data_IF_722069780800
#
_entry.id   IF_722069780800
#
_cell.length_a   1.000
_cell.length_b   1.000
_cell.length_c   1.000
_cell.angle_alpha   90.00
_cell.angle_beta   90.00
_cell.angle_gamma   90.00
#
_symmetry.space_group_name_H-M   'P 1'
#
loop_
_entity.id
_entity.type
_entity.pdbx_description
1 polymer ?
#
# COMPACT_ATOMS: atom_id res chain seq x y z
N UNK A 1 -8.64 33.10 4.94
CA UNK A 1 -6.71 32.82 4.19
C UNK A 1 -7.27 32.63 2.72
N UNK A 2 -6.46 33.07 1.84
CA UNK A 2 -6.03 32.95 0.56
C UNK A 2 -5.38 31.43 0.45
N UNK A 3 -6.83 31.12 -0.83
CA UNK A 3 -6.62 29.90 -1.70
C UNK A 3 -5.32 29.88 -2.30
N UNK A 4 -4.74 28.54 -2.18
CA UNK A 4 -3.51 28.23 -2.77
C UNK A 4 -3.81 28.40 -3.85
N UNK A 5 -3.38 29.19 -5.67
CA UNK A 5 -3.19 28.69 -6.96
C UNK A 5 -3.02 27.59 -7.51
N UNK A 6 -1.96 26.86 -6.75
CA UNK A 6 -1.65 25.64 -6.86
C UNK A 6 -2.08 24.71 -6.43
N UNK A 7 -2.61 23.27 -7.05
CA UNK A 7 -2.87 22.01 -6.52
C UNK A 7 -1.88 22.08 -5.68
N UNK A 8 -2.18 21.47 -4.32
CA UNK A 8 -1.35 20.80 -3.27
C UNK A 8 -2.04 19.41 -3.04
N UNK A 9 -0.75 18.76 -3.35
CA UNK A 9 -0.96 16.87 -3.45
C UNK A 9 -0.74 16.06 -2.69
N UNK A 10 -1.79 15.56 -1.87
CA UNK A 10 -1.39 14.80 -0.91
C UNK A 10 -2.30 13.64 -0.50
N UNK A 11 -1.53 12.64 -1.62
CA UNK A 11 -2.73 11.51 -2.18
C UNK A 11 -1.62 10.72 -2.95
N UNK A 12 -0.54 11.02 -2.54
CA UNK A 12 0.44 9.44 -3.07
C UNK A 12 0.46 8.40 -2.72
N UNK A 13 -0.55 7.84 -1.52
CA UNK A 13 -0.45 6.52 -1.58
C UNK A 13 -1.65 5.77 -2.14
N UNK A 14 -2.23 6.78 -2.68
CA UNK A 14 -3.66 6.31 -3.69
C UNK A 14 -2.66 6.19 -5.30
N UNK A 15 -2.00 7.07 -5.57
CA UNK A 15 -0.90 7.30 -6.58
C UNK A 15 0.20 8.36 -6.76
N UNK A 16 0.90 8.25 -7.51
CA UNK A 16 1.99 9.26 -8.33
C UNK A 16 2.11 9.51 -9.06
N UNK A 17 2.61 11.14 -9.56
CA UNK A 17 3.12 11.05 -11.02
C UNK A 17 4.27 10.12 -11.24
N UNK A 18 4.30 10.06 -12.57
CA UNK A 18 5.58 9.50 -13.22
C UNK A 18 6.69 10.08 -13.16
N UNK A 19 7.78 9.93 -12.73
CA UNK A 19 8.99 10.79 -12.95
C UNK A 19 9.37 10.75 -14.04
N UNK A 20 10.14 12.05 -14.71
CA UNK A 20 9.94 12.58 -15.81
C UNK A 20 11.53 11.46 -16.57
N UNK A 21 12.29 11.33 -15.83
CA UNK A 21 13.00 10.54 -15.97
C UNK A 21 12.59 8.95 -16.87
N UNK A 22 11.81 8.16 -15.95
CA UNK A 22 10.66 7.16 -15.90
C UNK A 22 10.28 7.50 -17.31
N UNK A 23 9.55 8.50 -17.27
CA UNK A 23 8.46 9.34 -18.34
C UNK A 23 9.41 9.07 -19.98
N UNK A 24 10.57 9.46 -20.04
CA UNK A 24 11.40 9.79 -20.74
C UNK A 24 12.30 8.50 -21.69
N UNK A 25 12.35 7.37 -20.65
CA UNK A 25 12.44 6.20 -20.96
C UNK A 25 11.41 5.27 -22.01
N UNK A 26 10.46 5.13 -21.29
CA UNK A 26 9.09 5.10 -21.93
C UNK A 26 9.05 5.64 -23.39
N UNK A 27 9.44 7.06 -23.44
CA UNK A 27 8.95 7.36 -24.57
C UNK A 27 9.88 6.85 -25.83
N UNK A 28 11.22 6.94 -24.97
CA UNK A 28 12.53 6.30 -26.32
C UNK A 28 11.55 4.77 -26.42
N UNK A 29 11.17 3.74 -25.48
CA UNK A 29 10.57 2.69 -25.66
C UNK A 29 9.77 2.24 -26.78
N UNK A 30 8.81 3.63 -26.74
CA UNK A 30 7.37 3.67 -27.77
C UNK A 30 7.89 3.87 -29.19
N UNK A 31 8.69 4.84 -29.25
CA UNK A 31 9.09 5.51 -30.35
C UNK A 31 10.57 4.70 -31.37
N UNK A 32 11.39 4.12 -30.48
CA UNK A 32 12.21 3.04 -31.08
C UNK A 32 12.02 1.58 -31.20
N UNK A 33 11.46 1.21 -29.82
CA UNK A 33 11.62 -0.12 -29.75
C UNK A 33 10.21 -1.18 -29.95
N UNK A 34 10.19 -0.65 -31.58
CA UNK A 34 8.73 -1.41 -32.39
C UNK A 34 8.87 -2.73 -32.42
N UNK A 35 9.87 -3.63 -32.04
CA UNK A 35 9.85 -5.27 -32.07
C UNK A 35 9.04 -5.89 -30.97
N UNK A 36 8.73 -7.01 -31.32
CA UNK A 36 8.31 -7.99 -30.00
C UNK A 36 9.33 -8.25 -29.74
N UNK A 37 9.66 -8.47 -28.32
CA UNK A 37 11.07 -9.07 -27.52
C UNK A 37 11.06 -10.24 -27.83
N UNK A 38 9.97 -11.29 -28.11
CA UNK A 38 10.34 -12.71 -28.47
C UNK A 38 10.52 -12.61 -30.04
N UNK A 39 11.09 -12.12 -30.42
CA UNK A 39 11.11 -12.53 -32.17
C UNK A 39 12.86 -12.10 -32.25
N UNK A 40 13.00 -13.03 -32.93
CA UNK A 40 14.86 -13.55 -33.24
C UNK A 40 15.12 -12.61 -34.41
N UNK A 41 15.49 -11.22 -34.26
CA UNK A 41 15.66 -10.21 -35.18
C UNK A 41 15.65 -8.59 -34.53
N UNK A 42 16.74 -7.90 -35.46
CA UNK A 42 17.55 -6.95 -34.88
C UNK A 42 16.42 -5.92 -33.57
N UNK A 43 15.41 -5.57 -34.03
CA UNK A 43 14.69 -4.72 -33.98
C UNK A 43 13.76 -5.24 -32.27
N UNK A 44 13.95 -6.96 -32.77
CA UNK A 44 13.07 -7.22 -31.48
C UNK A 44 14.29 -8.01 -29.96
N UNK A 45 15.31 -7.65 -30.73
CA UNK A 45 16.56 -7.28 -29.38
C UNK A 45 16.44 -5.98 -28.89
N UNK A 46 16.35 -4.74 -29.45
CA UNK A 46 16.22 -3.70 -29.40
C UNK A 46 14.86 -3.44 -28.21
N UNK A 47 14.29 -3.99 -28.03
CA UNK A 47 12.88 -4.35 -27.70
C UNK A 47 13.41 -4.95 -26.28
N UNK A 48 13.91 -6.22 -26.38
CA UNK A 48 14.29 -7.01 -25.28
C UNK A 48 15.05 -6.37 -24.29
N UNK A 49 16.56 -5.84 -24.91
CA UNK A 49 17.01 -5.06 -24.05
C UNK A 49 16.36 -3.85 -23.21
N UNK A 50 15.32 -3.41 -23.19
CA UNK A 50 14.67 -2.37 -22.65
C UNK A 50 13.97 -3.33 -21.35
N UNK A 51 13.74 -4.52 -21.75
CA UNK A 51 12.73 -5.36 -20.96
C UNK A 51 13.68 -6.10 -19.98
N UNK A 52 14.80 -6.13 -20.47
CA UNK A 52 16.18 -7.09 -19.48
C UNK A 52 16.82 -6.09 -18.69
N UNK A 53 16.65 -4.51 -19.33
CA UNK A 53 17.71 -3.45 -18.28
C UNK A 53 16.25 -3.17 -16.83
N UNK A 54 15.48 -2.94 -17.57
CA UNK A 54 13.94 -2.92 -16.77
C UNK A 54 13.70 -3.64 -15.63
N UNK A 55 13.97 -5.59 -15.78
CA UNK A 55 14.14 -6.43 -15.12
C UNK A 55 15.40 -6.24 -14.21
N UNK A 56 16.59 -5.96 -14.62
CA UNK A 56 17.82 -5.76 -13.88
C UNK A 56 17.99 -4.76 -12.85
N UNK A 57 16.79 -3.66 -12.89
CA UNK A 57 16.86 -2.38 -12.27
C UNK A 57 15.83 -2.82 -10.84
N UNK A 58 14.60 -3.07 -11.35
CA UNK A 58 13.85 -3.51 -10.13
C UNK A 58 14.59 -5.01 -9.54
N UNK A 59 15.12 -5.97 -9.91
CA UNK A 59 15.97 -6.79 -9.30
C UNK A 59 17.01 -6.21 -8.30
N UNK A 60 17.73 -5.48 -8.60
CA UNK A 60 18.78 -4.65 -8.34
C UNK A 60 18.09 -3.94 -6.67
N UNK A 61 16.96 -2.77 -6.93
CA UNK A 61 16.52 -2.49 -5.86
C UNK A 61 16.08 -3.17 -4.93
N UNK A 62 15.40 -3.80 -5.00
CA UNK A 62 15.28 -4.88 -3.89
C UNK A 62 16.20 -6.44 -3.41
N UNK A 63 17.44 -6.10 -3.98
CA UNK A 63 18.16 -7.74 -3.54
C UNK A 63 17.97 -8.81 -3.93
N UNK A 64 16.87 -8.84 -5.11
CA UNK A 64 16.67 -10.17 -6.07
C UNK A 64 17.44 -10.36 -7.21
N UNK A 65 17.38 -11.59 -7.51
CA UNK A 65 17.90 -11.81 -8.91
C UNK A 65 17.19 -11.50 -10.46
N UNK A 66 17.24 -11.13 -11.44
CA UNK A 66 16.79 -11.01 -12.63
C UNK A 66 15.69 -11.85 -12.52
N UNK A 67 16.06 -13.00 -12.19
CA UNK A 67 15.56 -14.44 -13.28
C UNK A 67 14.14 -14.25 -11.92
N UNK A 68 14.01 -13.89 -11.21
CA UNK A 68 13.42 -13.76 -9.59
C UNK A 68 11.74 -12.80 -9.84
N UNK A 69 11.85 -12.15 -10.79
CA UNK A 69 10.90 -10.80 -11.17
C UNK A 69 10.36 -11.29 -12.60
N UNK A 70 8.78 -11.69 -12.13
CA UNK A 70 8.24 -11.23 -13.21
C UNK A 70 6.76 -10.51 -13.72
N UNK A 71 6.98 -9.65 -14.33
CA UNK A 71 5.93 -8.51 -14.71
C UNK A 71 4.41 -8.98 -14.81
N UNK A 72 3.29 -7.93 -13.96
CA UNK A 72 2.20 -7.78 -13.99
C UNK A 72 1.93 -6.75 -14.29
N UNK A 73 0.27 -6.38 -14.64
CA UNK A 73 -0.70 -5.29 -15.37
C UNK A 73 -0.31 -4.64 -14.16
N UNK A 74 -0.28 -4.53 -12.70
CA UNK A 74 -0.43 -4.35 -11.88
C UNK A 74 -0.18 -5.09 -10.27
N UNK A 75 -0.01 -4.42 -9.22
CA UNK A 75 -0.30 -4.96 -8.13
C UNK A 75 -1.40 -5.95 -7.29
N UNK A 76 -2.11 -5.54 -7.90
CA UNK A 76 -3.54 -6.89 -7.52
C UNK A 76 -3.49 -7.49 -8.36
N UNK A 77 -2.99 -7.72 -9.77
CA UNK A 77 -2.08 -9.34 -10.35
C UNK A 77 -1.01 -9.59 -9.44
N UNK A 78 -0.36 -9.50 -9.71
CA UNK A 78 0.63 -9.88 -8.43
C UNK A 78 0.07 -10.84 -7.20
N UNK A 79 -0.37 -9.55 -6.51
CA UNK A 79 -1.03 -9.93 -4.96
C UNK A 79 -2.39 -11.73 -5.26
N UNK A 80 -2.63 -11.48 -6.55
CA UNK A 80 -3.70 -12.92 -7.08
C UNK A 80 -3.20 -13.44 -7.16
N UNK A 81 -2.04 -13.74 -8.13
CA UNK A 81 -0.93 -14.53 -8.27
C UNK A 81 0.06 -15.15 -7.12
N UNK A 82 0.60 -14.89 -6.45
CA UNK A 82 0.66 -15.05 -5.00
C UNK A 82 -0.14 -15.65 -4.45
N UNK A 83 -0.87 -15.66 -4.07
CA UNK A 83 -2.36 -16.00 -2.96
C UNK A 83 -3.04 -16.84 -3.97
N UNK A 84 -3.66 -17.00 -4.66
CA UNK A 84 -4.29 -18.16 -5.25
C UNK A 84 -3.63 -18.75 -6.40
N UNK A 85 -2.53 -18.44 -7.05
CA UNK A 85 -1.56 -19.98 -7.46
C UNK A 85 -0.23 -20.30 -6.57
N UNK A 86 -0.62 -20.07 -5.37
CA UNK A 86 0.24 -20.45 -4.18
C UNK A 86 -1.16 -21.66 -3.59
N UNK A 87 -2.24 -21.30 -3.07
CA UNK A 87 -3.74 -22.14 -3.42
C UNK A 87 -3.80 -23.41 -4.04
N UNK A 88 -3.84 -23.09 -5.47
CA UNK A 88 -3.78 -24.26 -6.09
C UNK A 88 -2.71 -24.96 -6.44
N UNK A 89 -1.35 -24.52 -6.05
CA UNK A 89 0.00 -25.64 -6.20
C UNK A 89 -0.15 -26.29 -4.90
N UNK A 90 -0.51 -25.49 -4.12
CA UNK A 90 -0.43 -26.32 -2.71
C UNK A 90 -1.27 -27.21 -2.25
N UNK A 91 -3.03 -27.12 -2.57
CA UNK A 91 -3.96 -27.90 -2.70
C UNK A 91 -3.61 -29.28 -3.00
N UNK A 92 -2.97 -29.78 -3.81
CA UNK A 92 -2.22 -30.81 -4.49
C UNK A 92 -1.47 -31.95 -3.82
N UNK A 93 -1.46 -31.20 -2.32
CA UNK A 93 -0.40 -31.76 -1.42
C UNK A 93 -1.29 -31.60 0.08
N UNK A 94 -2.64 -31.43 -0.17
CA UNK A 94 -3.94 -31.56 0.73
C UNK A 94 -3.57 -30.09 1.82
N UNK A 95 -2.85 -29.11 1.36
CA UNK A 95 -2.62 -27.85 2.09
C UNK A 95 -3.78 -26.77 1.58
N UNK A 96 -4.80 -26.46 2.26
CA UNK A 96 -5.46 -25.58 1.95
C UNK A 96 -5.83 -24.59 3.08
N UNK A 97 -5.35 -24.34 3.74
CA UNK A 97 -5.44 -23.77 4.80
C UNK A 97 -4.47 -22.16 4.34
N UNK A 98 -5.11 -20.88 4.44
CA UNK A 98 -4.17 -19.73 4.56
C UNK A 98 -4.32 -18.82 6.02
N UNK A 99 -3.26 -17.93 5.98
CA UNK A 99 -3.64 -17.11 6.84
C UNK A 99 -2.96 -15.75 6.13
N UNK A 100 -4.00 -14.53 6.92
CA UNK A 100 -3.45 -13.31 6.13
C UNK A 100 -3.51 -12.15 7.12
N UNK A 101 -3.98 -10.60 7.35
CA UNK A 101 -4.24 -9.95 8.07
C UNK A 101 -5.49 -9.66 7.67
N UNK A 102 -6.43 -8.99 8.98
CA UNK A 102 -7.50 -8.20 9.11
C UNK A 102 -7.93 -6.79 8.37
N UNK A 103 -6.63 -6.27 7.87
CA UNK A 103 -6.46 -4.97 7.61
C UNK A 103 -5.65 -4.83 6.05
N UNK A 104 -5.71 -5.83 5.35
CA UNK A 104 -4.92 -6.16 4.41
C UNK A 104 -5.46 -5.05 2.54
N UNK A 105 -4.57 -5.01 2.25
CA UNK A 105 -5.37 -4.63 0.92
C UNK A 105 -6.63 -5.21 -0.04
N UNK A 106 -7.96 -5.09 -0.47
CA UNK A 106 -8.86 -5.67 -1.02
C UNK A 106 -8.46 -6.64 -2.06
N UNK A 107 -7.10 -6.39 -2.75
CA UNK A 107 -6.46 -7.31 -3.55
C UNK A 107 -6.24 -8.64 -2.72
N UNK A 108 -5.39 -8.48 -1.66
CA UNK A 108 -6.05 -9.46 -0.54
C UNK A 108 -7.11 -10.55 -0.28
N UNK A 109 -7.68 -9.12 0.66
CA UNK A 109 -9.05 -9.59 0.94
C UNK A 109 -10.02 -10.38 -0.34
N UNK A 110 -10.34 -9.79 -0.94
CA UNK A 110 -11.24 -10.47 -2.05
C UNK A 110 -10.42 -11.88 -2.65
N UNK A 111 -9.41 -12.13 -2.42
CA UNK A 111 -8.47 -13.15 -3.53
C UNK A 111 -8.50 -14.49 -1.98
N UNK A 112 -8.63 -13.75 -0.64
CA UNK A 112 -9.32 -14.79 0.56
C UNK A 112 -10.47 -15.15 -0.05
N UNK A 113 -11.70 -14.17 0.20
CA UNK A 113 -12.74 -14.58 0.00
C UNK A 113 -13.31 -15.40 -1.25
N UNK A 114 -12.50 -14.87 -2.29
CA UNK A 114 -12.73 -15.93 -3.88
C UNK A 114 -12.80 -17.65 -3.16
N UNK A 115 -11.29 -17.62 -2.26
CA UNK A 115 -10.88 -19.03 -1.93
C UNK A 115 -11.55 -19.60 -1.25
N UNK A 116 -12.21 -18.57 -0.08
CA UNK A 116 -13.54 -19.72 0.70
C UNK A 116 -13.76 -20.26 0.12
N UNK A 117 -14.96 -19.36 -1.05
CA UNK A 117 -15.94 -19.99 -1.79
C UNK A 117 -15.40 -21.23 -2.53
N UNK A 118 -13.94 -21.51 -2.83
CA UNK A 118 -13.58 -22.66 -3.73
C UNK A 118 -13.20 -24.10 -2.60
N UNK A 119 -13.51 -23.81 -0.90
CA UNK A 119 -13.37 -24.41 0.12
C UNK A 119 -12.23 -24.83 0.40
N UNK A 120 -11.67 -23.05 0.69
CA UNK A 120 -10.36 -23.08 1.53
C UNK A 120 -10.76 -22.48 2.62
N UNK A 121 -9.81 -22.71 3.62
CA UNK A 121 -10.24 -22.10 4.68
C UNK A 121 -8.91 -21.05 4.82
N UNK A 122 -9.62 -19.72 5.60
CA UNK A 122 -8.77 -18.49 5.97
C UNK A 122 -8.90 -18.30 7.08
N UNK A 123 -7.40 -17.97 7.89
CA UNK A 123 -7.64 -17.57 9.09
C UNK A 123 -7.25 -15.94 9.02
N UNK A 124 -7.87 -15.07 9.35
CA UNK A 124 -7.44 -13.58 9.50
C UNK A 124 -7.34 -12.83 10.88
N UNK A 125 -5.79 -13.01 10.54
CA UNK A 125 -5.00 -12.14 12.16
C UNK A 125 -5.47 -10.72 12.47
N UNK A 126 -5.97 -10.28 13.85
CA UNK A 126 -6.66 -9.51 14.06
C UNK A 126 -5.08 -8.41 14.53
N UNK A 127 -4.94 -7.44 14.07
CA UNK A 127 -3.65 -6.21 14.70
C UNK A 127 -3.83 -5.96 15.66
N UNK A 128 -2.92 -5.10 16.55
CA UNK A 128 -2.74 -4.56 17.82
C UNK A 128 -3.83 -2.98 16.99
N UNK A 129 -3.93 -2.37 18.29
CA UNK A 129 -4.62 -0.78 18.16
C UNK A 129 -3.54 -0.03 17.18
N UNK A 130 -2.50 -0.04 17.39
CA UNK A 130 -1.17 0.40 16.52
C UNK A 130 -1.36 -0.08 15.23
N UNK A 131 -2.09 -1.19 14.89
CA UNK A 131 -1.93 -1.66 13.41
C UNK A 131 -0.74 -2.78 13.53
N UNK A 132 -0.37 -3.24 14.05
CA UNK A 132 0.92 -4.02 14.03
C UNK A 132 0.29 -5.76 14.27
N UNK A 133 0.77 -6.53 13.39
CA UNK A 133 0.77 -7.93 13.45
C UNK A 133 1.78 -9.05 14.48
N UNK A 134 1.31 -9.13 15.70
CA UNK A 134 2.37 -9.90 16.63
C UNK A 134 2.48 -11.35 15.66
N UNK A 135 3.84 -11.46 15.61
CA UNK A 135 4.59 -12.70 15.34
C UNK A 135 3.93 -14.18 15.66
N UNK A 136 3.56 -13.93 17.01
CA UNK A 136 3.03 -15.33 17.82
C UNK A 136 1.69 -15.44 17.56
N UNK A 137 1.11 -13.96 17.32
CA UNK A 137 -0.19 -14.61 16.66
C UNK A 137 -0.36 -15.27 15.65
N UNK A 138 0.26 -14.92 14.56
CA UNK A 138 0.88 -16.03 13.18
C UNK A 138 1.35 -17.28 13.16
N UNK A 139 2.30 -17.57 14.03
CA UNK A 139 2.74 -18.49 14.95
C UNK A 139 1.85 -19.67 15.25
N UNK A 140 0.38 -18.92 16.38
CA UNK A 140 -0.37 -19.90 16.85
C UNK A 140 -1.74 -20.13 15.63
N UNK A 141 -1.92 -19.25 14.45
CA UNK A 141 -2.49 -19.61 13.50
C UNK A 141 -1.96 -21.21 12.75
N UNK A 142 -0.83 -21.32 12.91
CA UNK A 142 -0.01 -22.44 11.58
C UNK A 142 -0.76 -23.15 11.84
N UNK A 143 -1.05 -24.22 11.00
CA UNK A 143 -1.99 -26.01 10.86
C UNK A 143 -0.91 -26.54 10.22
N UNK A 144 -0.68 -28.08 10.05
CA UNK A 144 -0.07 -28.62 9.40
C UNK A 144 -0.74 -28.60 7.74
N UNK A 145 -1.40 -28.41 7.50
CA UNK A 145 -2.45 -28.16 6.04
C UNK A 145 -1.90 -26.47 5.49
N UNK A 146 -1.91 -25.59 6.53
CA UNK A 146 -1.30 -23.81 6.13
C UNK A 146 -0.03 -24.47 5.02
N UNK A 147 -0.88 -23.41 3.71
CA UNK A 147 0.04 -23.35 2.69
C UNK A 147 0.71 -21.89 2.14
N UNK A 148 0.03 -20.81 2.89
CA UNK A 148 0.20 -19.04 2.86
C UNK A 148 0.21 -18.56 3.78
N UNK A 149 1.84 -18.06 4.30
CA UNK A 149 0.78 -16.40 5.12
C UNK A 149 1.08 -15.58 4.41
N UNK A 150 0.50 -14.51 3.90
CA UNK A 150 -0.06 -13.56 3.14
C UNK A 150 0.02 -12.20 4.31
N UNK A 151 1.00 -11.45 4.27
CA UNK A 151 0.39 -10.00 5.57
C UNK A 151 1.52 -8.94 4.84
N UNK A 152 0.68 -7.91 4.68
CA UNK A 152 1.45 -6.67 3.90
C UNK A 152 1.91 -5.88 4.44
N UNK A 153 3.34 -5.23 3.67
CA UNK A 153 4.77 -5.14 4.88
C UNK A 153 4.46 -3.88 5.01
N UNK A 154 3.48 -3.18 4.63
CA UNK A 154 3.02 -2.01 5.68
C UNK A 154 1.73 -1.19 4.90
N UNK A 155 0.90 -0.84 6.15
CA UNK A 155 -0.63 -0.72 5.92
C UNK A 155 -0.73 0.49 4.52
N UNK A 156 -1.76 0.60 4.00
CA UNK A 156 -1.92 1.88 2.69
C UNK A 156 -2.87 3.34 3.13
N UNK A 157 -3.33 2.47 4.31
CA UNK A 157 -4.57 3.62 5.00
C UNK A 157 -3.55 4.35 6.60
N UNK A 158 -3.04 3.43 7.00
CA UNK A 158 -2.81 3.82 8.57
C UNK A 158 -1.33 4.14 8.40
N UNK A 159 -0.64 3.31 7.54
CA UNK A 159 1.18 3.80 7.10
C UNK A 159 1.87 2.42 8.74
N UNK A 160 1.46 1.71 8.97
CA UNK A 160 2.16 0.84 10.12
C UNK A 160 2.84 -0.44 9.19
N UNK A 161 3.80 -0.07 9.25
CA UNK A 161 5.18 -1.30 8.79
C UNK A 161 5.09 -2.36 9.65
N UNK A 162 4.94 -3.96 9.60
CA UNK A 162 5.09 -4.92 9.59
C UNK A 162 5.87 -5.77 9.87
N UNK A 163 6.43 -6.46 10.67
CA UNK A 163 7.70 -7.29 10.98
C UNK A 163 8.01 -8.20 10.62
N UNK A 164 7.71 -8.40 8.79
CA UNK A 164 7.68 -9.17 7.89
C UNK A 164 8.80 -10.49 8.40
N UNK A 165 9.93 -10.07 8.52
CA UNK A 165 11.03 -10.85 8.73
C UNK A 165 11.03 -11.94 9.46
N UNK A 166 10.27 -11.34 11.08
CA UNK A 166 10.24 -12.23 11.86
C UNK A 166 8.89 -13.57 11.59
N UNK A 167 8.06 -12.58 10.70
CA UNK A 167 6.99 -13.96 10.24
C UNK A 167 7.47 -14.54 9.10
N UNK A 168 8.56 -14.18 8.23
CA UNK A 168 8.88 -14.92 7.71
C UNK A 168 9.69 -16.67 7.95
N UNK A 169 10.56 -15.90 9.09
CA UNK A 169 11.25 -17.21 10.13
C UNK A 169 10.48 -17.86 10.08
N UNK A 170 9.32 -17.65 11.20
CA UNK A 170 8.40 -18.06 11.58
C UNK A 170 7.57 -19.34 10.82
N UNK A 171 6.96 -18.75 9.40
CA UNK A 171 6.76 -19.32 8.39
C UNK A 171 7.09 -20.71 7.56
N UNK A 172 8.61 -20.56 7.97
CA UNK A 172 9.45 -20.99 7.11
C UNK A 172 10.08 -22.22 7.88
N UNK A 173 9.88 -21.96 9.72
CA UNK A 173 10.12 -22.97 10.70
C UNK A 173 9.17 -24.18 10.69
N UNK A 174 8.04 -23.45 9.57
CA UNK A 174 6.42 -24.76 9.83
C UNK A 174 6.12 -25.05 7.77
N UNK A 175 7.22 -24.85 7.47
CA UNK A 175 7.12 -24.94 5.81
C UNK A 175 6.03 -24.65 4.70
N UNK A 176 5.99 -23.24 5.48
CA UNK A 176 4.78 -22.49 5.36
C UNK A 176 5.26 -21.71 4.23
N UNK A 177 4.77 -21.47 2.79
CA UNK A 177 5.29 -20.29 2.11
C UNK A 177 5.01 -19.13 2.81
N UNK A 178 5.68 -17.95 2.54
CA UNK A 178 5.65 -16.58 3.05
C UNK A 178 5.36 -15.66 1.62
N UNK A 179 4.50 -14.73 1.62
CA UNK A 179 3.66 -13.72 0.63
C UNK A 179 4.22 -12.21 1.14
N UNK A 180 4.48 -11.21 0.90
CA UNK A 180 3.98 -9.79 1.60
C UNK A 180 3.41 -8.93 0.11
N UNK A 181 2.51 -8.57 0.34
CA UNK A 181 1.98 -7.16 -0.42
C UNK A 181 2.77 -5.54 0.00
N UNK A 182 3.88 -5.59 -0.71
CA UNK A 182 4.92 -4.44 -0.82
C UNK A 182 5.01 -3.12 -1.46
N UNK A 183 3.81 -3.15 -1.84
CA UNK A 183 2.95 -2.00 -2.84
C UNK A 183 3.13 -1.12 -2.62
N UNK A 184 3.07 -0.73 -1.07
CA UNK A 184 3.31 0.43 -0.11
C UNK A 184 4.29 1.13 0.12
N UNK A 185 5.56 0.14 0.36
CA UNK A 185 7.07 -0.32 1.06
C UNK A 185 8.22 0.15 -0.21
N UNK A 186 7.64 -0.88 -1.21
CA UNK A 186 9.04 -0.40 -2.45
C UNK A 186 9.22 0.71 -2.89
N UNK A 187 10.20 1.36 -2.76
CA UNK A 187 10.54 2.74 -3.42
C UNK A 187 10.43 3.97 -1.87
N UNK A 188 9.69 3.22 -0.90
CA UNK A 188 9.21 4.51 0.41
C UNK A 188 10.40 4.26 1.52
N UNK A 189 10.70 2.85 1.62
CA UNK A 189 11.10 2.55 2.68
C UNK A 189 12.35 1.07 2.37
N UNK A 190 13.66 0.88 2.90
CA UNK A 190 13.86 -0.28 2.47
C UNK A 190 13.40 -1.21 2.48
N UNK A 191 13.48 -2.27 0.99
CA UNK A 191 13.59 -3.59 1.01
C UNK A 191 14.18 -4.56 0.81
N UNK A 192 14.88 -5.74 1.59
CA UNK A 192 15.60 -6.77 1.15
C UNK A 192 15.52 -7.54 0.95
N UNK A 193 14.60 -8.35 -0.17
CA UNK A 193 14.18 -9.78 0.12
C UNK A 193 14.96 -10.69 0.38
N UNK A 194 16.18 -10.83 0.44
CA UNK A 194 16.92 -11.66 0.95
C UNK A 194 17.22 -11.94 3.10
N UNK A 195 17.13 -10.40 3.14
CA UNK A 195 17.20 -10.27 4.81
C UNK A 195 15.97 -10.10 4.88
N UNK A 196 14.59 -10.13 4.47
CA UNK A 196 13.02 -10.31 5.29
C UNK A 196 13.12 -12.03 4.81
N UNK A 197 14.09 -12.75 4.02
CA UNK A 197 13.29 -14.16 3.93
C UNK A 197 11.90 -14.32 3.01
N UNK A 198 11.59 -13.56 2.54
CA UNK A 198 9.80 -14.02 2.21
C UNK A 198 9.97 -14.64 0.60
N UNK A 199 9.17 -15.31 0.41
CA UNK A 199 9.41 -16.32 -0.97
C UNK A 199 8.70 -15.55 -1.88
N UNK A 200 7.68 -14.80 -1.54
CA UNK A 200 7.26 -13.82 -2.90
C UNK A 200 6.80 -12.22 -2.17
N UNK A 201 7.01 -11.26 -3.17
CA UNK A 201 6.41 -9.97 -2.67
C UNK A 201 5.95 -9.33 -3.89
N UNK A 202 4.98 -8.57 -3.42
CA UNK A 202 4.19 -7.61 -4.94
C UNK A 202 4.59 -6.55 -4.73
N UNK A 203 4.47 -5.89 -5.96
CA UNK A 203 4.89 -4.15 -5.83
C UNK A 203 4.23 -3.83 -6.94
N UNK A 204 3.61 -2.44 -7.14
CA UNK A 204 2.87 -1.57 -7.95
C UNK A 204 3.81 -0.10 -8.53
N UNK A 205 4.23 -0.38 -9.76
CA UNK A 205 4.98 0.82 -10.08
C UNK A 205 4.62 2.14 -9.66
N UNK A 206 3.11 2.50 -9.99
CA UNK A 206 2.47 3.90 -9.29
C UNK A 206 2.75 4.34 -8.68
N UNK A 207 3.50 3.88 -7.42
CA UNK A 207 3.60 4.17 -5.76
C UNK A 207 4.95 4.32 -5.62
N UNK A 208 5.83 4.09 -6.80
CA UNK A 208 7.14 4.82 -6.28
C UNK A 208 7.26 5.44 -7.80
N UNK A 209 6.70 6.53 -8.17
CA UNK A 209 6.97 7.46 -9.79
C UNK A 209 6.93 6.48 -10.60
N UNK A 210 6.49 5.22 -10.97
CA UNK A 210 6.53 4.65 -12.18
C UNK A 210 5.04 4.84 -12.82
N UNK A 211 4.83 4.10 -14.01
CA UNK A 211 3.85 4.19 -14.57
C UNK A 211 2.61 3.18 -14.32
N UNK A 212 1.27 3.85 -14.30
CA UNK A 212 -0.07 3.06 -14.07
C UNK A 212 0.09 1.82 -15.06
N UNK A 213 -0.66 0.76 -14.44
CA UNK A 213 -1.02 -0.41 -15.78
C UNK A 213 0.46 -0.52 -15.71
N UNK A 214 1.57 -1.31 -14.57
CA UNK A 214 2.69 -1.95 -14.33
C UNK A 214 2.75 -2.42 -12.93
N UNK A 215 2.87 -3.91 -12.58
CA UNK A 215 3.40 -4.19 -11.47
C UNK A 215 4.53 -5.17 -11.54
N UNK A 216 5.16 -5.60 -10.44
CA UNK A 216 5.89 -7.36 -10.71
C UNK A 216 5.71 -8.30 -9.72
N UNK A 217 5.39 -9.34 -9.70
CA UNK A 217 5.70 -10.31 -8.48
C UNK A 217 7.03 -10.91 -8.21
N UNK A 218 7.96 -10.46 -7.54
CA UNK A 218 8.76 -11.04 -6.95
C UNK A 218 8.90 -12.62 -6.48
N UNK A 219 9.51 -13.98 -6.96
CA UNK A 219 8.98 -15.25 -6.98
C UNK A 219 10.32 -15.52 -6.44
N UNK A 220 11.47 -16.76 -5.35
CA UNK A 220 12.08 -16.56 -5.24
C UNK A 220 12.36 -17.61 -5.82
N UNK A 221 13.73 -18.38 -6.07
CA UNK A 221 13.58 -19.53 -6.54
C UNK A 221 13.70 -20.71 -6.32
N UNK A 222 12.67 -21.30 -7.23
CA UNK A 222 12.18 -22.41 -5.98
C UNK A 222 10.88 -22.70 -5.91
N UNK A 223 10.60 -21.58 -5.45
CA UNK A 223 8.98 -20.95 -5.27
C UNK A 223 8.61 -21.26 -7.04
N UNK A 224 7.32 -21.59 -7.19
CA UNK A 224 6.11 -21.82 -7.83
C UNK A 224 5.41 -21.88 -8.12
N UNK A 225 4.09 -20.72 -7.74
CA UNK A 225 3.06 -20.98 -7.93
C UNK A 225 2.33 -20.77 -8.98
N UNK A 226 1.19 -21.10 -9.09
CA UNK A 226 0.19 -21.67 -10.44
C UNK A 226 0.07 -20.84 -11.36
N UNK A 227 0.61 -20.65 -12.73
CA UNK A 227 -0.27 -19.25 -13.50
C UNK A 227 -1.57 -19.29 -13.20
N UNK A 228 -2.03 -18.03 -13.52
CA UNK A 228 -3.25 -17.32 -13.85
C UNK A 228 -3.83 -16.90 -15.02
N UNK A 229 -2.53 -16.41 -15.92
CA UNK A 229 -2.33 -16.55 -17.20
C UNK A 229 -2.03 -17.24 -17.70
N UNK A 230 -2.28 -18.02 -18.54
CA UNK A 230 -1.81 -19.42 -19.27
C UNK A 230 -2.01 -18.78 -21.13
N UNK A 231 -1.06 -19.14 -21.68
CA UNK A 231 -0.66 -18.81 -23.24
C UNK A 231 1.08 -18.82 -23.42
N UNK A 232 1.29 -17.80 -23.90
CA UNK A 232 2.84 -17.52 -24.92
C UNK A 232 3.96 -17.55 -23.34
N UNK A 233 5.26 -18.10 -23.92
CA UNK A 233 6.49 -18.10 -23.29
C UNK A 233 6.38 -17.35 -22.63
N UNK A 234 6.35 -15.64 -22.35
CA UNK A 234 6.85 -14.83 -21.59
C UNK A 234 6.88 -15.08 -20.34
N UNK A 235 7.44 -13.85 -19.81
CA UNK A 235 7.94 -14.27 -18.53
C UNK A 235 8.31 -15.67 -17.89
N UNK A 236 8.86 -16.13 -18.77
CA UNK A 236 9.78 -17.09 -18.65
C UNK A 236 8.46 -18.73 -18.31
N UNK A 237 7.92 -18.40 -19.26
CA UNK A 237 6.36 -19.03 -19.19
C UNK A 237 5.11 -19.20 -18.08
N UNK A 238 5.35 -18.39 -16.79
CA UNK A 238 4.51 -17.90 -15.68
C UNK A 238 3.57 -17.20 -16.01
N UNK A 239 3.64 -16.08 -16.80
CA UNK A 239 2.45 -15.08 -17.13
C UNK A 239 2.64 -14.65 -18.77
N UNK A 240 1.49 -15.32 -19.32
CA UNK A 240 1.71 -14.92 -20.82
C UNK A 240 1.05 -13.78 -20.92
N UNK A 241 1.30 -13.16 -22.45
CA UNK A 241 1.20 -11.69 -23.24
C UNK A 241 2.30 -10.58 -23.56
N UNK A 242 2.24 -10.60 -24.13
CA UNK A 242 3.33 -9.48 -25.18
C UNK A 242 3.81 -8.42 -23.72
N UNK A 243 4.81 -8.73 -23.70
CA UNK A 243 5.61 -7.69 -22.88
C UNK A 243 5.14 -6.04 -22.76
N UNK A 244 4.68 -5.25 -21.59
CA UNK A 244 4.93 -3.93 -21.69
C UNK A 244 6.27 -3.58 -22.04
N UNK A 245 7.05 -3.22 -22.73
CA UNK A 245 8.26 -2.70 -23.06
C UNK A 245 8.11 -1.69 -22.43
N UNK A 246 7.59 -0.60 -23.03
CA UNK A 246 7.71 1.04 -22.13
C UNK A 246 7.60 0.68 -20.80
N UNK A 247 6.37 0.41 -20.60
CA UNK A 247 5.90 0.46 -18.92
C UNK A 247 7.07 -0.17 -18.24
N UNK A 248 7.44 -1.54 -18.48
CA UNK A 248 8.90 -2.29 -17.78
C UNK A 248 9.95 -1.38 -17.79
N UNK A 249 10.17 -0.62 -18.98
CA UNK A 249 11.28 -0.05 -18.88
C UNK A 249 11.36 1.39 -17.68
N UNK A 250 10.22 1.69 -17.89
CA UNK A 250 9.67 3.09 -16.45
C UNK A 250 9.32 2.73 -15.53
N UNK A 251 9.28 1.47 -14.94
CA UNK A 251 8.92 0.73 -14.03
C UNK A 251 10.86 0.98 -13.22
N UNK A 252 11.22 0.29 -14.05
CA UNK A 252 13.08 -0.64 -13.50
C UNK A 252 13.83 1.21 -13.28
N UNK A 253 13.21 2.22 -14.17
CA UNK A 253 13.98 3.67 -13.92
C UNK A 253 13.49 4.11 -12.98
N UNK A 254 11.89 4.15 -12.36
CA UNK A 254 11.39 4.77 -11.56
C UNK A 254 11.87 4.24 -10.29
N UNK A 255 11.76 3.07 -10.30
CA UNK A 255 12.53 2.40 -8.99
C UNK A 255 13.65 2.58 -8.74
N UNK A 256 14.82 2.33 -9.38
CA UNK A 256 16.20 2.71 -9.88
C UNK A 256 16.46 3.91 -8.82
N UNK A 257 15.96 5.19 -9.39
CA UNK A 257 15.70 6.42 -9.17
C UNK A 257 15.18 6.62 -7.04
N UNK A 258 14.10 6.35 -7.32
CA UNK A 258 13.50 5.62 -5.78
C UNK A 258 14.29 5.49 -4.79
N UNK A 259 15.08 4.40 -4.89
CA UNK A 259 16.24 3.68 -4.16
C UNK A 259 17.32 4.57 -4.21
N UNK A 260 17.81 5.24 -5.17
CA UNK A 260 19.09 5.77 -5.21
C UNK A 260 18.71 7.26 -4.48
N UNK A 261 17.83 7.65 -3.62
CA UNK A 261 17.41 8.83 -3.34
C UNK A 261 16.90 8.47 -1.62
N UNK A 262 16.74 7.33 -1.29
CA UNK A 262 15.59 6.88 -0.47
C UNK A 262 15.79 7.22 1.19
N UNK A 263 17.22 7.27 1.67
CA UNK A 263 17.47 8.31 2.98
C UNK A 263 16.90 9.78 3.21
N UNK A 264 17.48 10.11 1.71
CA UNK A 264 16.73 12.03 1.63
C UNK A 264 14.94 11.61 1.44
N UNK A 265 14.93 11.21 0.95
CA UNK A 265 12.83 10.81 0.70
C UNK A 265 12.52 10.66 1.75
N UNK A 266 13.33 9.65 2.71
CA UNK A 266 12.10 9.09 4.11
C UNK A 266 12.64 9.95 5.08
N UNK A 267 13.41 10.47 5.22
CA UNK A 267 13.84 11.88 5.77
C UNK A 267 13.01 13.21 5.58
N UNK A 268 13.18 13.21 4.62
CA UNK A 268 12.18 14.81 4.08
C UNK A 268 10.74 14.84 4.55
N UNK A 269 10.14 13.66 3.90
CA UNK A 269 8.86 13.47 3.99
C UNK A 269 8.29 12.96 5.26
N UNK A 270 9.12 12.03 6.09
CA UNK A 270 9.11 12.06 7.96
C UNK A 270 8.98 13.59 8.15
N UNK A 271 9.81 14.31 8.34
CA UNK A 271 9.52 16.23 8.83
C UNK A 271 8.31 16.05 8.39
N UNK A 272 7.72 16.28 7.45
CA UNK A 272 6.31 16.85 6.66
C UNK A 272 5.64 16.26 7.67
N UNK A 273 5.67 14.80 7.66
CA UNK A 273 4.62 13.91 8.43
C UNK A 273 4.39 14.29 9.91
N UNK A 274 5.67 14.12 10.63
CA UNK A 274 5.40 14.93 11.81
C UNK A 274 5.09 16.46 12.42
N UNK A 275 5.56 17.23 11.23
CA UNK A 275 5.19 18.49 11.18
C UNK A 275 3.65 18.33 11.40
N UNK A 276 2.87 17.95 10.62
CA UNK A 276 1.56 17.60 10.77
C UNK A 276 0.44 17.31 11.72
N UNK A 277 1.33 16.11 11.90
CA UNK A 277 1.22 15.23 13.42
C UNK A 277 0.77 15.82 14.94
N UNK A 278 1.92 16.81 14.58
CA UNK A 278 2.42 17.69 15.79
C UNK A 278 1.21 18.60 16.20
N UNK A 279 1.09 19.68 14.97
CA UNK A 279 0.71 20.66 14.67
C UNK A 279 -1.11 20.25 14.96
N UNK A 280 -1.35 19.09 14.10
CA UNK A 280 -3.28 19.03 14.16
C UNK A 280 -3.74 18.43 15.44
N UNK A 281 -2.56 17.45 16.08
CA UNK A 281 -2.76 16.95 17.51
C UNK A 281 -2.99 17.83 18.77
N UNK A 282 -1.75 19.10 18.33
CA UNK A 282 -2.16 20.10 19.21
C UNK A 282 -3.29 21.16 19.33
N UNK A 283 -3.50 21.66 17.89
CA UNK A 283 -4.27 22.64 18.10
C UNK A 283 -5.92 22.30 17.45
N UNK A 284 -6.09 21.25 17.12
CA UNK A 284 -7.37 20.71 16.93
C UNK A 284 -7.78 19.74 17.83
N UNK A 285 -8.63 19.85 18.72
CA UNK A 285 -9.27 19.49 19.91
C UNK A 285 -10.07 17.68 19.45
N UNK A 286 -9.52 16.98 20.40
CA UNK A 286 -10.12 15.22 20.04
C UNK A 286 -10.09 14.72 18.61
N UNK A 287 -9.30 15.38 17.84
CA UNK A 287 -8.35 14.72 17.01
C UNK A 287 -7.54 13.43 17.45
N UNK A 288 -7.67 12.53 16.14
CA UNK A 288 -6.65 11.12 16.47
C UNK A 288 -5.83 10.76 15.42
N UNK A 289 -4.70 10.26 16.02
CA UNK A 289 -3.95 9.65 15.14
C UNK A 289 -3.89 8.21 15.22
N UNK A 290 -4.49 7.49 13.94
CA UNK A 290 -4.54 6.40 13.77
C UNK A 290 -3.48 5.54 13.27
N UNK A 291 -3.32 4.04 13.94
CA UNK A 291 -1.62 3.97 14.12
C UNK A 291 -0.95 4.11 14.78
N UNK A 292 0.34 3.63 14.81
CA UNK A 292 1.57 3.63 15.45
C UNK A 292 2.07 4.72 14.77
N UNK A 293 2.94 5.79 15.93
CA UNK A 293 4.19 6.12 15.20
C UNK A 293 5.58 5.66 14.82
N UNK A 294 5.51 4.94 15.69
CA UNK A 294 6.94 4.57 15.46
C UNK A 294 7.61 3.55 14.47
N UNK A 295 6.51 2.61 14.30
CA UNK A 295 6.66 1.74 13.05
C UNK A 295 5.55 2.06 11.85
N UNK A 296 6.03 3.40 11.03
CA UNK A 296 4.71 3.85 10.24
C UNK A 296 5.81 4.52 9.38
N UNK A 297 5.28 4.37 7.66
CA UNK A 297 6.04 4.86 6.48
C UNK A 297 6.34 6.42 6.64
N UNK A 298 7.63 7.23 6.24
CA UNK A 298 7.89 8.05 6.44
C UNK A 298 6.26 9.31 5.79
N UNK A 299 6.11 8.99 4.68
CA UNK A 299 4.98 9.83 4.28
C UNK A 299 3.54 9.84 4.78
N UNK A 300 3.35 8.91 5.60
CA UNK A 300 1.33 8.50 6.02
C UNK A 300 1.30 9.09 6.82
N UNK A 301 0.20 10.29 7.17
CA UNK A 301 -0.78 10.96 7.87
C UNK A 301 -2.15 10.17 8.19
N UNK A 302 -2.41 9.59 8.88
CA UNK A 302 -3.83 9.03 9.24
C UNK A 302 -4.35 9.83 10.31
N UNK A 303 -5.91 10.62 10.48
CA UNK A 303 -6.22 11.11 11.11
C UNK A 303 -7.74 11.08 11.33
N UNK A 304 -8.26 10.90 12.42
CA UNK A 304 -9.85 11.08 12.78
C UNK A 304 -10.03 12.13 13.23
N UNK A 305 -11.43 12.97 12.60
CA UNK A 305 -11.82 13.88 13.04
C UNK A 305 -13.28 13.28 13.55
N UNK A 306 -13.29 13.02 15.06
CA UNK A 306 -14.77 13.08 15.58
C UNK A 306 -15.54 14.08 15.26
N UNK A 307 -17.01 13.55 15.40
CA UNK A 307 -18.48 14.07 14.88
C UNK A 307 -18.17 14.94 13.72
N UNK A 308 -17.51 14.56 12.39
CA UNK A 308 -17.52 14.88 11.20
C UNK A 308 -17.73 13.46 10.16
N UNK A 309 -17.97 13.53 8.88
CA UNK A 309 -18.07 12.93 7.64
C UNK A 309 -16.31 13.32 6.94
N UNK A 310 -15.41 12.43 6.55
CA UNK A 310 -14.53 12.73 6.04
C UNK A 310 -14.58 13.16 4.26
N UNK A 311 -15.74 12.78 4.03
CA UNK A 311 -16.10 13.32 2.61
C UNK A 311 -16.55 14.64 2.79
N UNK A 312 -17.12 15.42 4.07
CA UNK A 312 -17.63 16.92 3.92
C UNK A 312 -16.10 17.72 4.20
N UNK A 313 -15.03 17.01 4.59
CA UNK A 313 -13.45 17.83 5.02
C UNK A 313 -12.76 17.31 3.82
N UNK A 314 -13.29 15.97 2.72
CA UNK A 314 -12.55 16.17 1.63
C UNK A 314 -13.11 17.28 0.70
N UNK A 315 -14.38 17.75 0.70
CA UNK A 315 -14.75 18.46 -0.12
C UNK A 315 -13.82 19.95 -0.12
N UNK A 316 -14.01 20.37 1.51
CA UNK A 316 -13.39 21.94 1.75
C UNK A 316 -11.92 21.86 1.17
N UNK A 317 -11.46 20.54 2.14
CA UNK A 317 -10.35 20.84 1.00
C UNK A 317 -10.12 20.85 -0.07
N UNK A 318 -10.70 20.00 -1.01
CA UNK A 318 -10.44 20.13 -2.84
C UNK A 318 -11.12 21.76 -2.81
N UNK A 319 -12.10 22.15 -2.52
CA UNK A 319 -12.35 23.92 -2.36
C UNK A 319 -11.02 24.46 -1.76
N UNK A 320 -9.80 24.18 -1.39
CA UNK A 320 -8.76 25.22 -1.53
C UNK A 320 -7.65 24.31 -1.48
N UNK A 321 -7.77 23.70 -2.92
CA UNK A 321 -7.04 22.96 -3.74
C UNK A 321 -5.79 21.70 -2.84
N UNK A 322 -6.38 21.50 -1.74
CA UNK A 322 -5.60 20.29 -1.29
C UNK A 322 -6.47 19.29 -2.04
N UNK A 323 -6.02 18.42 -2.65
CA UNK A 323 -6.12 17.04 -2.90
C UNK A 323 -5.72 16.08 -1.93
N UNK A 324 -6.22 14.88 -0.66
CA UNK A 324 -6.48 14.17 0.23
C UNK A 324 -7.18 12.57 0.12
N UNK A 325 -7.45 11.94 0.73
CA UNK A 325 -8.01 11.00 0.10
C UNK A 325 -9.20 10.59 2.29
N UNK A 326 -10.15 9.86 2.12
CA UNK A 326 -10.69 9.62 3.21
C UNK A 326 -10.27 8.67 3.77
N UNK A 327 -10.58 7.79 5.00
CA UNK A 327 -10.09 6.69 5.41
C UNK A 327 -10.81 5.35 4.64
N UNK A 328 -11.43 5.51 3.66
CA UNK A 328 -12.17 4.27 3.50
C UNK A 328 -11.92 4.72 1.55
N UNK A 329 -11.43 5.47 1.52
CA UNK A 329 -10.68 5.47 -0.61
C UNK A 329 -11.00 4.49 -1.15
N UNK A 330 -11.02 3.54 -0.47
CA UNK A 330 -10.68 2.33 -1.51
C UNK A 330 -12.52 1.73 -1.82
N UNK A 331 -13.72 2.30 -1.18
CA UNK A 331 -14.95 1.66 -1.10
C UNK A 331 -15.62 3.16 -1.17
N UNK A 332 -15.40 3.36 -2.37
CA UNK A 332 -16.38 5.11 -3.03
C UNK A 332 -17.92 4.77 -3.56
N UNK A 333 -17.83 3.74 -2.99
CA UNK A 333 -19.45 3.31 -2.89
C UNK A 333 -20.46 2.74 -2.07
N UNK A 334 -19.57 2.88 -0.95
CA UNK A 334 -19.92 2.13 0.62
C UNK A 334 -19.88 3.91 1.62
N UNK A 335 -20.89 3.71 2.25
CA UNK A 335 -21.37 4.62 3.62
C UNK A 335 -19.80 3.54 4.69
N UNK A 336 -19.83 2.78 4.28
CA UNK A 336 -19.07 2.06 5.83
C UNK A 336 -17.78 2.50 5.70
N UNK A 337 -17.48 2.49 7.04
CA UNK A 337 -15.79 3.06 7.70
C UNK A 337 -15.06 1.89 6.87
N UNK A 338 -13.64 2.27 6.77
CA UNK A 338 -12.69 1.78 6.08
C UNK A 338 -12.68 0.37 7.68
N UNK A 339 -12.38 -0.61 7.24
CA UNK A 339 -12.39 -2.06 7.11
C UNK A 339 -10.61 -1.89 8.25
N UNK A 340 -9.76 -1.47 7.65
CA UNK A 340 -8.65 -1.13 8.61
C UNK A 340 -8.89 -0.30 9.65
N UNK A 341 -9.46 0.49 9.83
CA UNK A 341 -9.60 1.69 10.83
C UNK A 341 -10.79 0.46 11.74
N UNK A 342 -11.98 -0.21 11.59
CA UNK A 342 -12.59 -0.90 12.38
C UNK A 342 -11.31 -2.25 12.94
N UNK A 343 -10.73 -2.69 12.27
CA UNK A 343 -9.65 -3.96 12.81
C UNK A 343 -8.69 -3.86 13.99
N UNK A 344 -8.47 -2.20 14.09
CA UNK A 344 -7.76 -1.58 15.09
C UNK A 344 -8.41 -1.01 16.36
N UNK A 345 -9.72 -1.42 15.94
CA UNK A 345 -10.81 -0.57 16.80
C UNK A 345 -10.94 0.60 16.99
N UNK A 346 -11.09 1.43 16.58
CA UNK A 346 -11.50 2.55 15.81
C UNK A 346 -13.24 2.40 16.27
N UNK A 347 -13.70 3.10 16.51
CA UNK A 347 -15.05 3.00 16.69
C UNK A 347 -15.45 3.91 15.35
N UNK A 348 -16.58 3.08 14.68
CA UNK A 348 -17.73 3.32 13.46
C UNK A 348 -17.83 5.08 13.72
N UNK A 349 -17.98 5.25 14.39
CA UNK A 349 -18.74 6.93 14.93
C UNK A 349 -17.49 8.03 14.31
N UNK A 350 -16.33 7.01 14.96
CA UNK A 350 -14.85 8.05 14.89
C UNK A 350 -14.56 7.72 13.32
N UNK A 351 -14.65 6.56 13.01
CA UNK A 351 -14.25 6.36 11.64
C UNK A 351 -14.30 6.86 10.62
N UNK A 352 -15.39 6.99 10.38
CA UNK A 352 -16.29 8.00 9.38
C UNK A 352 -15.67 9.21 8.96
N UNK A 353 -15.23 10.04 10.48
CA UNK A 353 -14.52 11.37 10.04
C UNK A 353 -12.85 11.53 10.20
N UNK A 354 -12.14 10.04 9.12
CA UNK A 354 -10.87 9.93 8.72
C UNK A 354 -10.85 10.51 7.74
N UNK A 355 -9.06 11.48 7.54
CA UNK A 355 -8.77 11.55 6.23
C UNK A 355 -6.94 10.95 6.88
N UNK A 356 -6.98 10.48 5.28
CA UNK A 356 -5.28 10.38 5.14
C UNK A 356 -4.57 11.33 4.44
N UNK A 357 -3.57 11.68 4.64
CA UNK A 357 -2.97 12.60 3.70
C UNK A 357 -1.22 11.97 3.79
N UNK A 358 -0.58 12.18 2.21
CA UNK A 358 0.33 10.93 2.10
C UNK A 358 0.95 12.04 1.30
N UNK A 359 2.42 12.35 1.84
CA UNK A 359 3.43 12.95 1.48
C UNK A 359 4.37 11.94 0.31
N UNK A 360 4.76 13.09 -0.61
CA UNK A 360 5.83 12.74 -1.36
C UNK A 360 7.11 13.33 -2.01
N UNK A 361 8.00 13.15 -2.62
CA UNK A 361 9.11 13.46 -2.13
C UNK A 361 9.27 15.29 -3.12
N UNK A 362 8.36 15.75 -4.01
CA UNK A 362 7.49 16.71 -4.17
C UNK A 362 6.87 17.96 -3.41
N UNK A 363 6.20 17.73 -2.13
CA UNK A 363 5.66 18.23 -1.06
C UNK A 363 6.78 19.11 -0.59
N UNK A 364 6.31 20.17 -0.02
CA UNK A 364 7.29 21.22 0.75
C UNK A 364 6.61 21.31 2.31
N UNK A 365 7.57 21.83 3.07
CA UNK A 365 7.21 22.23 4.31
C UNK A 365 5.96 23.48 4.38
N UNK A 366 6.01 24.27 3.55
CA UNK A 366 4.97 25.59 2.74
C UNK A 366 3.83 24.83 2.61
N UNK A 367 3.76 23.89 1.94
CA UNK A 367 2.03 22.68 1.70
C UNK A 367 2.05 22.14 2.69
N UNK A 368 2.85 21.78 3.60
CA UNK A 368 2.44 21.22 5.00
C UNK A 368 1.88 21.74 6.11
N UNK A 369 2.19 23.54 6.47
CA UNK A 369 1.84 23.82 6.80
C UNK A 369 0.51 24.82 6.40
N UNK A 370 0.28 24.88 4.74
CA UNK A 370 -1.03 25.19 4.60
C UNK A 370 -2.15 24.22 4.55
N UNK A 371 -2.03 23.08 4.92
CA UNK A 371 -2.80 22.11 5.13
C UNK A 371 -3.35 22.43 6.82
N UNK A 372 -2.44 22.33 7.09
CA UNK A 372 -2.69 22.85 8.60
C UNK A 372 -3.43 23.98 9.15
N UNK A 373 -3.24 24.97 8.84
CA UNK A 373 -3.55 26.34 8.67
C UNK A 373 -5.41 26.15 7.83
N UNK A 374 -5.72 25.21 6.93
CA UNK A 374 -6.84 25.07 6.12
C UNK A 374 -7.65 24.02 7.80
N UNK A 375 -6.90 22.80 8.04
CA UNK A 375 -7.96 22.39 8.74
C UNK A 375 -8.54 22.67 9.92
N UNK A 376 -7.43 23.58 10.55
CA UNK A 376 -7.62 24.62 11.93
C UNK A 376 -8.93 25.37 11.56
N UNK A 377 -8.91 26.12 10.05
CA UNK A 377 -10.17 26.75 10.22
C UNK A 377 -11.20 25.41 10.01
N UNK A 378 -11.13 25.32 9.30
CA UNK A 378 -12.38 23.99 8.57
C UNK A 378 -13.02 22.95 9.60
N UNK A 379 -12.28 22.20 10.17
CA UNK A 379 -12.23 21.46 11.80
C UNK A 379 -13.82 22.23 12.45
N UNK A 380 -12.95 22.99 13.65
CA UNK A 380 -14.03 23.97 13.86
C UNK A 380 -15.23 24.37 13.13
N UNK A 381 -15.21 24.75 12.54
CA UNK A 381 -16.13 25.40 11.36
C UNK A 381 -17.52 24.51 11.30
N UNK A 382 -17.34 23.42 10.68
CA UNK A 382 -17.50 21.87 10.60
C UNK A 382 -18.64 21.28 11.91
N UNK A 383 -17.55 21.42 12.96
CA UNK A 383 -17.76 20.71 14.04
C UNK A 383 -18.86 21.36 14.40
N UNK A 384 -19.01 23.13 14.23
CA UNK A 384 -20.15 24.02 14.93
C UNK A 384 -21.37 23.91 14.16
N UNK A 385 -21.54 23.05 13.15
CA UNK A 385 -22.85 22.87 12.69
C UNK A 385 -23.07 21.74 12.46
N UNK A 386 -22.46 20.49 12.99
CA UNK A 386 -22.75 19.27 13.42
C UNK A 386 -23.22 18.65 13.99
N UNK A 387 -24.74 18.05 14.07
CA UNK A 387 -25.29 17.58 14.99
C UNK A 387 -24.75 16.61 15.93
N UNK A 388 -24.10 15.77 15.05
CA UNK A 388 -23.34 14.66 15.85
C UNK A 388 -22.41 15.40 17.36
N UNK A 389 -21.41 16.07 16.67
CA UNK A 389 -20.71 16.68 17.76
C UNK A 389 -21.28 17.66 18.70
N UNK A 390 -22.29 18.32 18.45
CA UNK A 390 -22.90 18.89 19.39
C UNK A 390 -23.80 17.97 20.48
N UNK A 391 -24.24 16.54 19.77
CA UNK A 391 -25.02 15.70 20.80
C UNK A 391 -23.77 15.11 21.86
N UNK A 392 -22.96 14.66 21.20
CA UNK A 392 -21.16 14.11 21.88
C UNK A 392 -21.27 15.24 23.07
N UNK A 393 -21.11 16.51 22.51
CA UNK A 393 -20.44 17.42 23.65
C UNK A 393 -21.98 17.28 24.43
N UNK A 394 -23.02 17.58 24.33
CA UNK A 394 -24.29 17.62 25.39
C UNK A 394 -23.93 15.53 26.51
N UNK A 395 -23.71 14.65 25.98
CA UNK A 395 -23.36 13.61 26.44
C UNK A 395 -22.52 13.38 28.03
N UNK A 396 -21.54 14.70 27.03
CA UNK A 396 -20.00 14.47 27.69
C UNK A 396 -20.68 15.48 28.78
N UNK A 397 -21.14 16.06 29.03
CA UNK A 397 -21.39 17.47 30.08
C UNK A 397 -22.86 16.63 30.50
N UNK A 398 -23.62 16.22 30.26
CA UNK A 398 -24.39 15.06 31.84
C UNK A 398 -23.58 14.00 32.09
N UNK A 399 -22.68 13.32 31.71
CA UNK A 399 -22.00 12.44 32.44
C UNK A 399 -21.36 13.09 33.40
N UNK A 400 -20.70 14.66 33.45
CA UNK A 400 -19.72 15.33 34.49
C UNK A 400 -20.81 16.01 35.38
N UNK A 401 -22.10 15.75 35.40
CA UNK A 401 -22.95 16.75 36.08
C UNK A 401 -23.43 15.86 37.06
N UNK A 402 -23.03 14.14 36.93
CA UNK A 402 -23.75 13.39 37.62
C UNK A 402 -22.82 12.30 38.08
N UNK A 403 -21.72 12.98 38.24
CA UNK A 403 -20.01 12.33 38.87
C UNK A 403 -20.29 13.17 39.94
N UNK A 404 -20.69 14.43 40.51
CA UNK A 404 -20.63 15.58 41.03
C UNK A 404 -21.94 15.59 42.27
N UNK A 405 -22.36 14.67 42.02
CA UNK A 405 -23.21 14.50 43.64
C UNK A 405 -23.09 13.23 44.08
#
# INVERSE_FOLDING_TARGET
MEISEKVVYLDNAATTACAPEALAVMVEALSGACGNPSSHYSIGYEAKEFVDTGRAQVAKAINASPAEIFFTGCGSEADNWAVKGTAFTKARQNKKHLITSAFEHHAIMHSMAALERMGFEVTYIKPTPEGYIRPEDVEAAIRPDTALVSIMMANNEIGTIQPIKEIAEIAHKHGVWMHTDAVQAVGSIPVDVKELGVDMLSMSAHKFNGPKGMGALYCRKGIWPQNLIDGGSQEARHRAGTENVAGIAGMGKALEMAVAHLDERMAHEKELRDYVIDRVLKNIPEARLNGGLEHRLPGNVNISFPGLEGETILLDLDMHNICASTGSACNSDSLDPSHVLLSIGVPEEIGHGSMRFTFGPQNTMEEAKYLCDVLEEVIPRRRAMSCMWLQGQNKARQFSLKGEQ
#
